data_IF_658152712621
#
_entry.id   IF_658152712621
#
_cell.length_a   1.000
_cell.length_b   1.000
_cell.length_c   1.000
_cell.angle_alpha   90.00
_cell.angle_beta   90.00
_cell.angle_gamma   90.00
#
_symmetry.space_group_name_H-M   'P 1'
#
loop_
_entity.id
_entity.type
_entity.pdbx_description
1 polymer ?
#
# COMPACT_ATOMS: atom_id res chain seq x y z
N UNK A 1 35.02 -31.23 -53.60
CA UNK A 1 34.38 -30.25 -53.34
C UNK A 1 32.91 -30.99 -51.98
N UNK A 2 33.77 -31.88 -51.43
CA UNK A 2 34.15 -31.62 -49.85
C UNK A 2 33.37 -30.52 -49.19
N UNK A 3 32.44 -31.64 -48.13
CA UNK A 3 32.20 -30.69 -47.03
C UNK A 3 33.64 -30.63 -45.77
N UNK A 4 33.64 -29.69 -44.93
CA UNK A 4 32.99 -30.20 -43.43
C UNK A 4 32.74 -28.86 -42.60
N UNK A 5 31.72 -29.36 -42.10
CA UNK A 5 31.23 -29.88 -40.25
C UNK A 5 32.11 -28.86 -39.06
N UNK A 6 31.49 -29.22 -38.70
CA UNK A 6 31.86 -28.24 -37.24
C UNK A 6 30.98 -26.91 -36.58
N UNK A 7 30.69 -26.43 -35.66
CA UNK A 7 30.36 -26.97 -34.35
C UNK A 7 29.62 -25.84 -33.50
N UNK A 8 29.20 -26.05 -32.44
CA UNK A 8 28.90 -25.68 -31.50
C UNK A 8 28.44 -24.74 -31.01
N UNK A 9 27.81 -24.39 -29.50
CA UNK A 9 27.44 -25.03 -28.64
C UNK A 9 26.14 -24.53 -27.82
N UNK A 10 25.71 -25.51 -27.04
CA UNK A 10 24.70 -25.04 -26.45
C UNK A 10 25.35 -24.11 -25.45
N UNK A 11 24.13 -22.89 -24.88
CA UNK A 11 24.17 -22.10 -23.89
C UNK A 11 23.88 -23.36 -23.18
N UNK A 12 24.48 -22.81 -21.95
CA UNK A 12 24.51 -23.97 -20.96
C UNK A 12 23.73 -23.79 -20.29
N UNK A 13 23.46 -24.63 -18.93
CA UNK A 13 22.36 -24.59 -17.89
C UNK A 13 22.79 -23.80 -16.60
N UNK A 14 22.37 -22.69 -16.58
CA UNK A 14 22.02 -21.87 -15.08
C UNK A 14 21.25 -21.03 -14.84
N UNK A 15 19.86 -21.35 -14.55
CA UNK A 15 18.75 -21.01 -14.10
C UNK A 15 17.93 -21.91 -13.00
N UNK A 16 18.59 -22.34 -12.13
CA UNK A 16 18.10 -23.08 -10.92
C UNK A 16 19.04 -22.70 -10.09
N UNK A 17 18.79 -22.12 -9.78
CA UNK A 17 18.78 -21.19 -7.88
C UNK A 17 18.41 -19.77 -7.61
N UNK A 18 17.07 -19.45 -8.13
CA UNK A 18 15.82 -18.86 -7.08
C UNK A 18 15.11 -18.59 -7.45
N UNK A 19 14.09 -20.17 -7.01
CA UNK A 19 13.00 -20.11 -6.87
C UNK A 19 12.32 -20.58 -6.04
N UNK A 20 12.91 -20.66 -4.72
CA UNK A 20 12.29 -21.26 -3.57
C UNK A 20 11.98 -20.23 -2.84
N UNK A 21 12.50 -19.27 -2.50
CA UNK A 21 12.12 -18.40 -2.19
C UNK A 21 10.63 -17.40 -2.03
N UNK A 22 10.53 -17.64 -3.35
CA UNK A 22 9.27 -16.30 -4.23
C UNK A 22 8.23 -17.61 -4.75
N UNK A 23 7.84 -18.75 -4.28
CA UNK A 23 6.78 -19.35 -4.91
C UNK A 23 5.94 -19.84 -3.76
N UNK A 24 6.53 -19.78 -2.31
CA UNK A 24 5.63 -19.81 -0.69
C UNK A 24 5.01 -18.65 -0.49
N UNK A 25 5.52 -17.17 -1.20
CA UNK A 25 4.68 -16.07 -0.72
C UNK A 25 2.98 -16.30 -2.01
N UNK A 26 3.43 -16.68 -3.03
CA UNK A 26 2.29 -16.92 -4.22
C UNK A 26 1.48 -18.26 -3.78
N UNK A 27 1.93 -19.33 -3.12
CA UNK A 27 0.33 -19.65 -2.10
C UNK A 27 -0.11 -19.76 -0.96
N UNK A 28 0.22 -18.73 -0.02
CA UNK A 28 -0.29 -18.28 1.10
C UNK A 28 -1.84 -17.28 0.84
N UNK A 29 -2.95 -17.64 1.13
CA UNK A 29 -3.95 -16.67 1.06
C UNK A 29 -3.58 -15.38 1.74
N UNK A 30 -2.79 -15.32 3.01
CA UNK A 30 -2.54 -14.47 3.94
C UNK A 30 -2.11 -13.13 2.54
N UNK A 31 -1.23 -13.09 2.16
CA UNK A 31 -0.39 -12.48 1.44
C UNK A 31 -1.26 -11.82 0.17
N UNK A 32 -2.10 -12.54 -0.28
CA UNK A 32 -3.45 -11.93 -1.57
C UNK A 32 -4.10 -11.15 -0.62
N UNK A 33 -4.31 -11.47 0.75
CA UNK A 33 -5.50 -10.56 0.94
C UNK A 33 -4.78 -9.29 1.39
N UNK A 34 -3.56 -9.41 2.21
CA UNK A 34 -2.37 -8.12 2.66
C UNK A 34 -2.14 -7.54 1.48
N UNK A 35 -2.25 -7.65 0.51
CA UNK A 35 -1.77 -6.93 -0.90
C UNK A 35 -3.52 -6.30 -0.80
N UNK A 36 -4.54 -7.09 -1.09
CA UNK A 36 -6.17 -6.20 -1.27
C UNK A 36 -6.02 -5.32 0.08
N UNK A 37 -5.62 -6.02 0.87
CA UNK A 37 -5.53 -4.74 2.27
C UNK A 37 -5.21 -3.36 1.98
N UNK A 38 -3.89 -3.72 1.50
CA UNK A 38 -2.88 -2.38 1.17
C UNK A 38 -3.62 -1.49 0.84
N UNK A 39 -3.70 -1.98 -0.56
CA UNK A 39 -4.61 -1.22 -1.62
C UNK A 39 -5.83 -0.64 -1.11
N UNK A 40 -6.76 -0.74 -0.19
CA UNK A 40 -7.97 -0.53 0.20
C UNK A 40 -7.30 0.56 1.69
N UNK A 41 -6.23 0.39 1.78
CA UNK A 41 -5.61 1.78 3.39
C UNK A 41 -5.37 2.95 2.34
N UNK A 42 -4.36 2.27 1.91
CA UNK A 42 -3.69 3.31 0.35
C UNK A 42 -4.75 3.93 -0.11
N UNK A 43 -5.64 3.58 -0.65
CA UNK A 43 -7.22 4.54 -1.19
C UNK A 43 -7.94 5.35 0.04
N UNK A 44 -7.66 4.91 1.19
CA UNK A 44 -8.69 5.42 1.85
C UNK A 44 -7.52 6.83 2.43
N UNK A 45 -6.30 6.58 2.50
CA UNK A 45 -4.99 7.85 2.93
C UNK A 45 -5.50 8.84 1.70
N UNK A 46 -5.26 8.04 0.52
CA UNK A 46 -5.38 9.18 -0.93
C UNK A 46 -6.81 10.04 -0.38
N UNK A 47 -7.90 9.41 -0.32
CA UNK A 47 -8.95 10.24 -0.17
C UNK A 47 -9.18 11.33 1.39
N UNK A 48 -8.43 10.52 2.41
CA UNK A 48 -8.20 11.46 3.54
C UNK A 48 -7.58 12.66 2.99
N UNK A 49 -6.08 12.54 2.64
CA UNK A 49 -5.52 13.51 2.05
C UNK A 49 -5.82 14.37 1.68
N UNK A 50 -6.99 14.25 0.84
CA UNK A 50 -7.76 15.39 -0.16
C UNK A 50 -8.98 15.67 0.46
N UNK A 51 -9.84 15.18 1.43
CA UNK A 51 -10.38 15.34 2.87
C UNK A 51 -9.93 16.31 3.37
N UNK A 52 -8.64 16.39 4.31
CA UNK A 52 -7.76 17.41 5.04
C UNK A 52 -7.86 18.25 4.46
N UNK A 53 -7.22 18.62 3.08
CA UNK A 53 -7.12 19.52 2.58
C UNK A 53 -8.05 20.72 2.62
N UNK A 54 -9.32 19.84 2.04
CA UNK A 54 -10.08 20.87 2.08
C UNK A 54 -10.96 21.25 3.04
N UNK A 55 -10.85 20.47 4.51
CA UNK A 55 -10.63 20.17 5.34
C UNK A 55 -10.31 22.03 6.24
N UNK A 56 -8.79 21.92 5.80
CA UNK A 56 -8.30 23.30 6.42
C UNK A 56 -8.16 24.64 5.96
N UNK A 57 -8.77 23.88 4.05
CA UNK A 57 -8.94 25.00 3.33
C UNK A 57 -10.56 25.62 4.14
N UNK A 58 -10.42 26.53 4.98
CA UNK A 58 -11.51 27.43 5.18
C UNK A 58 -12.58 28.05 3.93
N UNK A 59 -13.22 27.95 2.86
CA UNK A 59 -12.74 28.82 1.79
C UNK A 59 -14.11 27.81 1.45
N UNK A 60 -15.25 28.41 1.42
CA UNK A 60 -16.68 28.01 0.77
C UNK A 60 -17.00 27.46 -0.21
N UNK A 61 -16.20 27.28 -1.27
CA UNK A 61 -16.11 27.50 -2.77
C UNK A 61 -16.26 25.89 -2.40
N UNK A 62 -14.92 25.62 -1.97
CA UNK A 62 -14.32 24.24 -1.99
C UNK A 62 -15.03 22.93 -0.87
N UNK A 63 -15.56 23.53 -0.20
CA UNK A 63 -16.15 23.07 1.38
C UNK A 63 -17.43 22.21 1.01
N UNK A 64 -18.08 22.80 -0.39
CA UNK A 64 -19.44 22.02 -1.37
C UNK A 64 -18.96 20.34 -0.85
N UNK A 65 -17.62 20.18 -1.43
CA UNK A 65 -17.35 18.58 -1.65
C UNK A 65 -17.07 17.81 -0.37
N UNK A 66 -17.14 18.64 0.65
CA UNK A 66 -16.45 18.09 2.02
C UNK A 66 -17.92 16.69 2.28
N UNK A 67 -19.27 16.92 2.16
CA UNK A 67 -20.10 15.53 2.59
C UNK A 67 -20.12 14.46 2.11
N UNK A 68 -19.63 14.67 0.19
CA UNK A 68 -19.69 13.61 -0.48
C UNK A 68 -17.89 13.11 -0.08
N UNK A 69 -17.09 13.67 -0.25
CA UNK A 69 -16.29 12.99 0.42
C UNK A 69 -15.53 11.96 2.05
N UNK A 70 -16.97 12.87 2.96
CA UNK A 70 -16.45 12.02 4.03
C UNK A 70 -17.58 10.86 4.30
N UNK A 71 -18.53 11.08 3.37
CA UNK A 71 -19.39 9.88 3.15
C UNK A 71 -18.29 8.47 2.17
N UNK A 72 -17.34 9.11 1.23
CA UNK A 72 -16.79 8.12 0.82
C UNK A 72 -15.37 7.93 1.18
N UNK A 73 -15.16 8.47 2.05
CA UNK A 73 -13.79 7.69 2.95
C UNK A 73 -14.29 7.27 4.45
N UNK A 74 -15.52 7.77 4.72
CA UNK A 74 -16.42 6.83 5.37
C UNK A 74 -16.65 4.97 5.01
N UNK A 75 -16.59 5.09 3.82
CA UNK A 75 -17.24 3.85 2.88
C UNK A 75 -16.32 2.89 2.60
N UNK A 76 -14.67 4.07 2.31
CA UNK A 76 -13.69 3.28 1.90
C UNK A 76 -13.05 2.83 3.53
N UNK A 77 -12.50 3.39 4.34
CA UNK A 77 -12.49 2.82 5.90
C UNK A 77 -13.21 1.81 6.53
N UNK A 78 -14.63 1.71 6.01
CA UNK A 78 -15.23 0.77 6.67
C UNK A 78 -15.20 -1.29 5.56
N UNK A 79 -14.91 -0.65 4.18
CA UNK A 79 -14.31 -1.37 3.94
C UNK A 79 -12.53 -2.28 4.08
N UNK A 80 -11.93 -1.17 4.51
CA UNK A 80 -10.50 -1.89 4.80
C UNK A 80 -10.58 -2.68 5.88
N UNK A 81 -11.78 -1.71 6.87
CA UNK A 81 -11.84 -2.72 8.62
C UNK A 81 -12.23 -3.77 8.27
N UNK A 82 -13.23 -4.32 7.33
CA UNK A 82 -13.95 -5.55 7.23
C UNK A 82 -12.35 -6.57 6.60
N UNK A 83 -11.82 -6.19 5.50
CA UNK A 83 -10.70 -7.27 5.42
C UNK A 83 -9.58 -7.20 6.10
N UNK A 84 -9.34 -6.01 6.66
CA UNK A 84 -8.25 -6.31 8.32
C UNK A 84 -9.01 -7.36 9.27
N UNK A 85 -10.32 -7.27 9.70
CA UNK A 85 -10.86 -8.06 10.69
C UNK A 85 -10.79 -9.85 9.65
N UNK A 86 -10.83 -9.67 8.71
CA UNK A 86 -10.48 -11.53 7.72
C UNK A 86 -8.88 -11.77 8.25
N UNK A 87 -8.38 -10.56 8.03
CA UNK A 87 -7.14 -10.89 7.97
C UNK A 87 -6.22 -11.60 9.15
N UNK A 88 -6.88 -10.85 10.45
CA UNK A 88 -7.11 -11.36 11.58
C UNK A 88 -7.27 -12.24 12.38
N UNK A 89 -8.41 -12.60 11.42
CA UNK A 89 -9.27 -13.73 11.75
C UNK A 89 -8.48 -15.36 11.59
N UNK A 90 -7.45 -15.20 9.92
CA UNK A 90 -6.87 -15.47 9.64
C UNK A 90 -5.76 -16.26 10.24
N UNK A 91 -4.88 -15.31 11.33
CA UNK A 91 -4.10 -15.64 12.28
C UNK A 91 -4.11 -16.10 13.48
N UNK A 92 -5.37 -15.70 13.59
CA UNK A 92 -6.07 -16.61 15.36
C UNK A 92 -6.40 -17.71 14.67
N UNK A 93 -6.91 -17.94 13.93
CA UNK A 93 -6.93 -19.19 13.27
C UNK A 93 -5.55 -20.38 13.12
N UNK A 94 -4.43 -19.88 12.32
CA UNK A 94 -3.28 -20.06 12.49
C UNK A 94 -2.86 -20.60 13.57
N UNK A 95 -2.87 -19.93 14.68
CA UNK A 95 -2.09 -19.73 16.07
C UNK A 95 -2.82 -20.86 17.06
N UNK A 96 -4.58 -20.64 16.61
CA UNK A 96 -5.00 -22.12 17.34
C UNK A 96 -4.79 -23.17 16.30
N UNK A 97 -4.25 -23.87 15.77
CA UNK A 97 -3.89 -24.77 14.96
C UNK A 97 -2.29 -25.03 14.26
N UNK A 98 -1.23 -24.50 15.25
CA UNK A 98 0.03 -24.33 15.02
C UNK A 98 0.46 -25.76 14.01
N UNK A 99 0.30 -26.82 14.35
CA UNK A 99 0.36 -28.18 14.04
C UNK A 99 -0.07 -28.69 12.48
N UNK A 100 -0.78 -27.77 12.25
CA UNK A 100 -1.56 -27.55 10.80
C UNK A 100 -0.78 -27.02 9.62
N UNK A 101 0.43 -25.86 10.91
CA UNK A 101 0.77 -25.18 9.74
C UNK A 101 2.35 -24.54 10.18
N UNK A 102 2.62 -25.77 10.01
CA UNK A 102 4.13 -25.86 10.89
C UNK A 102 5.21 -24.96 9.58
N UNK A 103 5.02 -25.04 8.71
CA UNK A 103 5.31 -24.03 7.61
C UNK A 103 5.43 -22.53 7.87
N UNK A 104 4.57 -21.91 9.04
CA UNK A 104 4.79 -20.60 9.25
C UNK A 104 4.95 -20.42 10.82
N UNK A 105 6.46 -20.10 11.25
CA UNK A 105 6.96 -19.78 12.14
C UNK A 105 6.56 -18.92 12.97
N UNK A 106 7.18 -18.57 13.91
CA UNK A 106 7.03 -17.58 14.73
C UNK A 106 7.35 -15.94 14.57
N UNK A 107 8.38 -16.01 14.00
CA UNK A 107 8.36 -14.64 12.79
C UNK A 107 7.53 -14.24 12.10
N UNK A 108 7.25 -15.43 11.46
CA UNK A 108 6.29 -15.00 10.44
C UNK A 108 4.68 -14.75 11.54
N UNK A 109 4.28 -15.55 11.87
CA UNK A 109 3.12 -14.79 13.28
C UNK A 109 3.77 -13.45 13.20
N UNK A 110 4.83 -13.13 13.81
CA UNK A 110 4.83 -11.62 14.59
C UNK A 110 5.11 -10.86 13.70
N UNK A 111 5.39 -10.93 12.76
CA UNK A 111 5.18 -10.00 11.31
C UNK A 111 3.85 -10.08 10.98
N UNK A 112 2.79 -10.51 11.10
CA UNK A 112 1.55 -10.40 9.95
C UNK A 112 0.50 -9.92 11.49
N UNK A 113 1.16 -10.18 12.16
CA UNK A 113 0.66 -9.54 13.60
C UNK A 113 0.85 -7.80 13.77
N UNK A 114 2.37 -7.88 13.83
CA UNK A 114 2.81 -6.41 12.95
C UNK A 114 2.07 -5.04 12.35
N UNK A 115 2.06 -6.21 11.24
CA UNK A 115 1.25 -5.52 9.97
C UNK A 115 -0.33 -5.19 10.03
N UNK A 116 -1.12 -5.79 10.56
CA UNK A 116 -2.33 -6.23 11.29
C UNK A 116 -2.66 -5.10 12.18
N UNK A 117 -1.50 -5.01 13.19
CA UNK A 117 -1.28 -3.43 14.05
C UNK A 117 -1.43 -2.17 13.70
N UNK A 118 -0.42 -2.06 12.29
CA UNK A 118 0.28 -0.82 11.64
C UNK A 118 -1.09 -0.47 11.20
N UNK A 119 -1.74 -1.49 10.10
CA UNK A 119 -2.87 -1.30 9.12
C UNK A 119 -4.22 -0.64 10.31
N UNK A 120 -4.65 -1.31 11.32
CA UNK A 120 -5.38 -0.77 12.61
C UNK A 120 -5.08 0.52 13.34
N UNK A 121 -4.40 0.77 13.16
CA UNK A 121 -3.91 1.99 14.12
C UNK A 121 -3.88 3.10 12.67
N UNK A 122 -3.84 3.39 11.64
CA UNK A 122 -3.60 4.01 10.92
C UNK A 122 -5.14 4.28 9.97
N UNK A 123 -5.98 3.09 10.28
CA UNK A 123 -7.46 3.04 10.02
C UNK A 123 -8.13 3.74 10.80
N UNK A 124 -7.92 3.61 12.25
CA UNK A 124 -8.72 4.33 13.40
C UNK A 124 -7.70 5.57 13.49
N UNK A 125 -7.03 6.39 13.13
CA UNK A 125 -6.57 7.68 13.20
C UNK A 125 -7.39 8.37 12.77
N UNK A 126 -7.50 7.88 11.08
CA UNK A 126 -8.41 8.35 10.04
C UNK A 126 -9.83 8.26 10.57
N UNK A 127 -10.23 7.37 10.93
CA UNK A 127 -11.77 6.96 11.54
C UNK A 127 -12.19 7.72 13.27
N UNK A 128 -11.34 7.90 13.52
CA UNK A 128 -11.47 9.06 14.36
C UNK A 128 -11.40 10.57 14.25
N UNK A 129 -10.87 10.83 13.36
CA UNK A 129 -10.85 12.28 13.44
C UNK A 129 -11.96 12.86 12.55
N UNK A 130 -12.23 12.06 10.93
CA UNK A 130 -13.88 12.33 10.66
C UNK A 130 -14.88 11.98 11.40
N UNK A 131 -14.93 10.88 12.51
CA UNK A 131 -15.99 10.95 13.53
C UNK A 131 -16.33 12.09 14.37
N UNK A 132 -15.39 13.17 14.38
CA UNK A 132 -15.54 14.07 15.46
C UNK A 132 -16.37 14.93 15.71
N UNK A 133 -16.89 15.62 16.63
CA UNK A 133 -17.72 16.62 16.49
C UNK A 133 -17.94 17.86 15.43
N UNK A 134 -16.71 18.45 15.05
CA UNK A 134 -16.24 19.83 14.54
C UNK A 134 -16.01 18.92 12.92
N UNK A 135 -16.20 17.65 12.89
CA UNK A 135 -16.15 17.09 11.82
C UNK A 135 -17.62 17.10 11.07
N UNK A 136 -19.00 16.23 12.21
CA UNK A 136 -19.65 16.06 11.99
C UNK A 136 -20.69 17.67 11.91
N UNK A 137 -20.59 18.62 12.65
CA UNK A 137 -20.82 20.07 12.57
C UNK A 137 -20.88 20.51 11.51
N UNK A 138 -19.79 20.76 10.94
CA UNK A 138 -19.21 21.55 9.74
C UNK A 138 -20.10 20.63 8.24
N UNK A 139 -19.57 19.44 8.44
CA UNK A 139 -20.57 18.39 7.32
C UNK A 139 -21.99 18.84 7.20
N UNK A 140 -23.18 19.18 7.89
CA UNK A 140 -24.23 19.59 8.59
C UNK A 140 -24.11 20.56 8.06
N UNK A 141 -23.54 21.48 8.59
CA UNK A 141 -23.85 23.14 7.97
C UNK A 141 -23.15 23.68 6.28
N UNK A 142 -22.46 22.52 5.79
CA UNK A 142 -22.42 22.98 3.95
C UNK A 142 -23.76 21.89 3.81
N UNK A 143 -23.65 20.85 3.79
CA UNK A 143 -25.26 20.19 3.78
C UNK A 143 -26.23 21.07 3.83
N UNK A 144 -26.68 21.46 4.72
CA UNK A 144 -27.63 22.56 4.75
C UNK A 144 -27.68 23.98 3.86
N UNK A 145 -26.18 24.64 3.98
CA UNK A 145 -26.05 25.39 3.12
C UNK A 145 -26.68 25.05 1.31
N UNK A 146 -26.28 23.87 1.12
CA UNK A 146 -26.79 22.89 -0.02
C UNK A 146 -28.17 22.56 -0.40
N UNK A 147 -28.72 22.91 0.70
CA UNK A 147 -30.37 22.16 0.51
C UNK A 147 -31.00 23.60 0.56
N UNK A 148 -30.61 24.78 1.18
CA UNK A 148 -31.12 26.11 0.74
C UNK A 148 -31.78 26.59 -0.55
N UNK A 149 -30.65 26.45 -1.82
CA UNK A 149 -31.27 26.80 -2.84
C UNK A 149 -32.31 26.21 -3.60
N UNK A 150 -32.74 25.11 -3.05
CA UNK A 150 -34.00 23.90 -3.61
C UNK A 150 -35.23 24.94 -2.98
N UNK A 151 -35.22 24.45 -0.82
CA UNK A 151 -36.12 25.18 -0.84
C UNK A 151 -36.61 26.67 -0.94
N UNK A 152 -35.66 28.00 -1.23
CA UNK A 152 -36.05 29.26 -1.99
C UNK A 152 -36.82 29.05 -3.35
N UNK A 153 -36.00 28.00 -3.77
CA UNK A 153 -37.08 27.77 -5.60
C UNK A 153 -38.38 27.19 -5.47
N UNK A 154 -38.71 26.29 -4.35
CA UNK A 154 -40.07 25.52 -4.49
C UNK A 154 -40.90 26.81 -3.56
N UNK A 155 -40.36 27.91 -3.02
CA UNK A 155 -41.09 29.01 -2.59
C UNK A 155 -41.50 29.82 -3.63
N UNK A 156 -41.36 30.10 -5.36
CA UNK A 156 -41.66 30.96 -6.05
C UNK A 156 -42.69 30.34 -6.71
N UNK A 157 -43.18 29.21 -6.57
CA UNK A 157 -44.44 29.15 -6.54
C UNK A 157 -44.73 28.61 -8.37
N UNK A 158 -44.15 27.99 -9.13
CA UNK A 158 -43.83 27.42 -10.11
C UNK A 158 -44.90 26.13 -10.59
N UNK A 159 -46.12 25.92 -10.31
CA UNK A 159 -47.03 24.46 -9.90
C UNK A 159 -46.22 23.22 -10.62
N UNK A 160 -45.98 23.53 -11.60
CA UNK A 160 -45.57 21.74 -12.70
C UNK A 160 -44.01 21.82 -11.81
N UNK A 161 -43.42 22.72 -11.16
CA UNK A 161 -41.99 22.11 -10.88
C UNK A 161 -42.20 21.95 -9.39
N UNK A 162 -43.11 21.83 -8.85
CA UNK A 162 -43.66 21.94 -7.37
C UNK A 162 -42.96 20.67 -6.58
N UNK A 163 -43.55 19.85 -6.94
CA UNK A 163 -43.67 18.33 -7.41
C UNK A 163 -41.98 17.46 -7.79
N UNK A 164 -41.41 18.20 -8.42
CA UNK A 164 -40.15 17.84 -8.82
C UNK A 164 -39.57 18.45 -7.91
N UNK A 165 -39.57 19.34 -7.20
CA UNK A 165 -38.74 19.94 -6.37
C UNK A 165 -39.08 19.30 -5.09
N UNK A 166 -40.14 18.85 -4.62
CA UNK A 166 -40.33 18.50 -3.41
C UNK A 166 -39.75 17.14 -3.35
N UNK A 167 -40.09 16.09 -4.36
CA UNK A 167 -39.25 14.97 -4.81
C UNK A 167 -37.68 15.00 -4.78
N UNK A 168 -36.73 15.92 -4.92
CA UNK A 168 -35.59 16.17 -4.77
C UNK A 168 -35.19 16.49 -4.08
N UNK A 169 -36.19 17.48 -2.80
CA UNK A 169 -35.86 17.94 -1.73
C UNK A 169 -35.65 16.17 -0.72
N UNK A 170 -37.10 15.66 -0.88
CA UNK A 170 -36.79 14.37 -0.31
C UNK A 170 -35.89 13.57 -0.27
N UNK A 171 -35.40 13.18 -1.35
CA UNK A 171 -34.11 12.12 -1.88
C UNK A 171 -32.91 12.87 -1.22
N UNK A 172 -32.41 14.50 -1.55
CA UNK A 172 -31.55 15.20 -0.47
C UNK A 172 -31.69 14.84 0.70
N UNK A 173 -32.46 15.37 1.22
CA UNK A 173 -32.83 14.61 2.95
C UNK A 173 -32.54 13.08 3.07
N UNK A 174 -32.98 12.25 2.60
CA UNK A 174 -32.56 10.50 2.51
C UNK A 174 -30.93 10.65 2.59
N UNK A 175 -30.58 11.56 1.62
CA UNK A 175 -28.97 11.10 1.10
C UNK A 175 -28.56 11.59 2.94
N UNK A 176 -28.77 12.64 2.84
CA UNK A 176 -28.19 13.33 4.19
C UNK A 176 -28.14 12.64 5.62
N UNK A 177 -29.30 11.44 6.04
CA UNK A 177 -29.34 10.67 6.89
C UNK A 177 -28.70 9.13 6.85
N UNK A 178 -28.59 8.98 5.59
CA UNK A 178 -27.73 8.11 5.10
C UNK A 178 -26.06 8.12 5.72
N UNK A 179 -25.76 9.48 5.34
CA UNK A 179 -24.44 9.98 5.94
C UNK A 179 -24.24 10.03 6.94
N UNK A 180 -24.87 10.68 7.66
CA UNK A 180 -25.41 10.89 9.59
C UNK A 180 -25.37 8.94 9.94
N UNK A 181 -26.19 8.31 9.77
CA UNK A 181 -25.72 6.62 9.86
C UNK A 181 -24.57 6.21 9.62
N UNK A 182 -23.82 6.50 8.46
CA UNK A 182 -22.52 5.80 8.46
C UNK A 182 -21.28 6.71 9.43
N UNK A 183 -21.76 7.93 9.56
CA UNK A 183 -20.68 8.68 10.54
C UNK A 183 -21.23 8.24 12.01
N UNK A 184 -22.15 7.76 12.38
CA UNK A 184 -22.57 6.74 13.26
C UNK A 184 -21.79 5.31 13.49
N UNK A 185 -21.93 4.30 12.65
CA UNK A 185 -21.45 3.16 12.05
C UNK A 185 -20.20 3.49 12.63
N UNK A 186 -18.95 4.75 12.42
CA UNK A 186 -17.72 4.70 12.10
C UNK A 186 -17.72 4.85 13.71
N UNK A 187 -18.48 5.85 14.59
CA UNK A 187 -18.08 5.62 15.93
C UNK A 187 -18.07 4.51 16.50
N UNK A 188 -18.79 3.42 16.00
CA UNK A 188 -18.74 1.95 16.87
C UNK A 188 -17.65 1.29 16.10
N UNK A 189 -17.19 1.45 14.95
CA UNK A 189 -15.94 1.22 14.36
C UNK A 189 -15.04 1.45 15.10
N UNK A 190 -14.76 2.89 15.47
CA UNK A 190 -13.03 3.59 16.63
C UNK A 190 -13.57 2.78 17.14
N UNK A 191 -14.40 2.40 18.40
CA UNK A 191 -14.33 1.32 19.85
C UNK A 191 -13.69 0.21 19.21
N UNK A 192 -14.61 -0.34 18.51
CA UNK A 192 -14.22 -2.03 17.69
C UNK A 192 -12.82 -2.06 17.90
N UNK A 193 -12.13 -0.77 17.03
CA UNK A 193 -10.63 -0.87 16.78
C UNK A 193 -9.53 -0.56 17.85
N UNK A 194 -10.93 0.19 19.31
CA UNK A 194 -9.75 0.11 20.24
C UNK A 194 -9.66 -0.76 21.40
N UNK A 195 -10.84 -1.49 21.37
CA UNK A 195 -11.00 -2.70 22.12
C UNK A 195 -10.05 -3.76 21.72
N UNK A 196 -9.58 -4.49 20.14
CA UNK A 196 -8.66 -5.00 19.71
C UNK A 196 -7.31 -4.54 19.86
N UNK A 197 -7.18 -3.13 19.77
CA UNK A 197 -5.88 -2.90 19.27
C UNK A 197 -4.81 -2.84 20.45
N UNK A 198 -6.16 -2.97 22.27
CA UNK A 198 -4.80 -2.94 23.14
C UNK A 198 -4.47 -4.63 23.52
N UNK A 199 -5.45 -5.28 22.81
CA UNK A 199 -5.06 -7.25 22.85
C UNK A 199 -3.59 -7.17 22.20
N UNK A 200 -3.99 -6.85 20.87
CA UNK A 200 -2.97 -7.21 20.17
C UNK A 200 -1.78 -6.18 20.54
N UNK A 201 -1.53 -5.19 21.06
CA UNK A 201 -0.28 -4.60 21.28
C UNK A 201 0.56 -4.94 22.58
N UNK A 202 -0.88 -5.90 23.65
CA UNK A 202 0.08 -6.06 24.69
C UNK A 202 0.74 -7.21 23.88
N UNK A 203 0.28 -8.64 23.06
CA UNK A 203 0.59 -9.73 22.32
C UNK A 203 2.06 -9.29 21.85
N UNK A 204 1.87 -7.80 20.90
CA UNK A 204 3.69 -7.61 20.12
C UNK A 204 4.36 -7.18 21.18
N UNK A 205 4.44 -6.63 22.20
CA UNK A 205 5.10 -6.02 23.38
C UNK A 205 5.84 -6.84 24.07
N UNK A 206 5.24 -8.21 24.03
CA UNK A 206 5.64 -9.76 24.36
C UNK A 206 6.43 -10.13 23.09
N UNK A 207 6.03 -10.43 22.41
CA UNK A 207 6.74 -10.56 20.92
C UNK A 207 7.59 -9.58 20.30
N UNK A 208 7.93 -8.23 20.29
CA UNK A 208 8.64 -7.52 19.94
C UNK A 208 10.23 -7.95 20.68
N UNK A 209 10.11 -8.27 21.85
CA UNK A 209 11.62 -8.86 22.09
C UNK A 209 12.48 -9.98 21.48
N UNK A 210 11.30 -10.68 20.70
CA UNK A 210 11.89 -11.59 19.72
C UNK A 210 12.31 -11.30 18.23
N UNK A 211 11.76 -10.07 17.90
CA UNK A 211 11.89 -9.26 16.24
C UNK A 211 12.65 -8.56 16.44
N UNK A 212 13.45 -8.11 17.87
CA UNK A 212 14.72 -6.90 17.88
C UNK A 212 15.69 -8.25 17.15
N UNK A 213 15.57 -9.54 17.40
CA UNK A 213 16.36 -10.50 17.17
C UNK A 213 16.18 -10.66 15.94
N UNK A 214 15.30 -10.63 14.97
CA UNK A 214 15.31 -11.00 13.81
C UNK A 214 15.62 -9.39 12.78
N UNK A 215 15.25 -8.19 13.27
CA UNK A 215 15.89 -6.95 12.92
C UNK A 215 17.38 -7.15 12.65
N UNK A 216 18.10 -7.59 14.23
CA UNK A 216 19.53 -7.88 14.36
C UNK A 216 20.06 -8.61 12.82
N UNK A 217 19.35 -9.66 12.79
CA UNK A 217 19.94 -10.84 11.53
C UNK A 217 19.66 -10.42 10.74
N UNK A 218 18.41 -9.94 10.24
CA UNK A 218 18.56 -8.66 8.67
C UNK A 218 19.56 -8.05 8.48
N UNK A 219 19.44 -7.19 9.45
CA UNK A 219 20.59 -6.04 9.57
C UNK A 219 22.41 -6.66 9.37
N UNK A 220 22.47 -7.69 9.83
CA UNK A 220 23.48 -8.71 9.89
C UNK A 220 23.33 -8.88 7.98
N UNK A 221 22.63 -9.94 8.00
CA UNK A 221 22.28 -10.11 6.54
C UNK A 221 22.52 -8.77 5.55
N UNK A 222 22.32 -7.94 5.71
CA UNK A 222 22.31 -6.46 4.86
C UNK A 222 23.70 -6.20 4.25
N UNK A 223 24.43 -6.36 5.96
CA UNK A 223 25.90 -6.07 5.79
C UNK A 223 26.79 -7.03 5.19
N UNK A 224 26.48 -8.18 5.38
CA UNK A 224 27.05 -9.52 4.83
C UNK A 224 26.82 -9.53 3.18
N UNK A 225 25.54 -8.59 2.81
CA UNK A 225 25.53 -8.64 1.24
C UNK A 225 25.80 -7.19 0.69
N UNK A 226 26.09 -6.13 1.50
CA UNK A 226 27.08 -4.64 0.85
C UNK A 226 28.44 -5.08 1.04
N UNK A 227 29.14 -6.14 1.99
CA UNK A 227 30.36 -6.77 1.88
C UNK A 227 30.66 -7.48 0.57
N UNK A 228 30.09 -8.41 0.06
CA UNK A 228 29.98 -9.06 -1.36
C UNK A 228 29.41 -8.46 -2.21
N UNK A 229 28.80 -7.22 -2.04
CA UNK A 229 28.63 -6.37 -3.46
C UNK A 229 29.92 -5.36 -3.59
N UNK A 230 30.39 -5.05 -2.27
CA UNK A 230 31.45 -4.35 -2.03
C UNK A 230 32.77 -5.32 -2.63
N UNK A 231 32.84 -6.50 -2.43
CA UNK A 231 33.52 -7.38 -3.52
C UNK A 231 33.56 -7.70 -4.39
N UNK A 232 32.21 -7.80 -5.54
CA UNK A 232 31.93 -7.71 -6.37
C UNK A 232 31.98 -6.13 -7.55
N UNK A 233 31.45 -5.11 -6.89
CA UNK A 233 32.25 -3.99 -6.83
C UNK A 233 33.90 -3.77 -7.54
N UNK A 234 34.48 -4.32 -6.49
CA UNK A 234 36.10 -4.19 -6.72
C UNK A 234 36.50 -5.47 -7.77
N UNK A 235 36.08 -6.29 -7.53
CA UNK A 235 36.42 -7.39 -8.74
C UNK A 235 35.89 -6.98 -10.11
N UNK A 236 34.95 -5.92 -10.51
CA UNK A 236 34.40 -5.15 -11.63
C UNK A 236 35.24 -4.31 -11.95
N UNK A 237 36.06 -3.14 -11.02
CA UNK A 237 37.04 -2.10 -11.48
C UNK A 237 38.00 -2.42 -11.58
N UNK A 238 38.78 -3.71 -11.23
CA UNK A 238 40.30 -3.76 -11.62
C UNK A 238 40.85 -4.70 -13.03
N UNK A 239 39.84 -5.02 -13.30
CA UNK A 239 39.89 -5.83 -15.13
C UNK A 239 40.11 -4.90 -15.97
N UNK A 240 39.16 -3.88 -16.58
CA UNK A 240 39.04 -2.58 -17.61
C UNK A 240 40.21 -2.17 -17.95
N UNK A 241 41.02 -1.38 -16.26
CA UNK A 241 41.76 -0.09 -16.86
C UNK A 241 43.17 -0.73 -17.48
N UNK A 242 43.60 -1.88 -17.40
CA UNK A 242 44.80 -2.32 -18.20
C UNK A 242 44.94 -3.15 -19.49
N UNK A 243 43.63 -3.67 -19.17
CA UNK A 243 43.55 -4.28 -20.56
C UNK A 243 42.94 -3.80 -21.37
N UNK A 244 41.82 -2.71 -21.58
CA UNK A 244 41.79 -1.08 -22.14
C UNK A 244 42.77 -0.89 -22.86
N UNK A 245 44.08 -0.28 -22.14
CA UNK A 245 45.33 -0.03 -22.03
C UNK A 245 46.05 -1.21 -23.18
N UNK A 246 45.79 -2.10 -22.82
CA UNK A 246 46.77 -2.89 -23.54
C UNK A 246 46.51 -2.95 -25.10
N UNK A 247 44.73 -3.46 -25.21
CA UNK A 247 44.13 -3.56 -26.64
C UNK A 247 44.28 -2.04 -27.34
N UNK A 248 44.14 -0.40 -26.55
CA UNK A 248 44.84 0.79 -27.46
C UNK A 248 46.17 0.49 -28.05
N UNK A 249 47.01 0.09 -27.06
CA UNK A 249 48.41 0.04 -27.77
C UNK A 249 48.71 -0.91 -28.79
N UNK A 250 47.67 -2.23 -28.70
CA UNK A 250 47.91 -3.09 -29.64
C UNK A 250 47.16 -2.46 -30.97
N UNK A 251 46.02 -2.11 -30.89
CA UNK A 251 45.21 -1.41 -32.16
C UNK A 251 46.21 -0.06 -32.70
N UNK A 252 46.86 0.59 -31.76
CA UNK A 252 48.17 1.69 -32.40
C UNK A 252 48.94 0.67 -33.33
N UNK A 253 49.62 0.02 -33.09
CA UNK A 253 50.57 -0.57 -33.31
C UNK A 253 50.26 -1.56 -35.33
N UNK A 254 48.95 -2.23 -34.87
CA UNK A 254 48.58 -2.51 -36.15
C UNK A 254 48.00 -1.39 -37.34
N UNK A 255 47.65 -0.50 -36.58
CA UNK A 255 47.23 0.99 -37.73
C UNK A 255 48.19 1.37 -38.46
N UNK A 256 49.61 1.00 -37.56
CA UNK A 256 51.16 1.55 -37.96
C UNK A 256 51.73 0.82 -38.94
N UNK A 257 51.39 -0.81 -39.07
CA UNK A 257 51.61 -1.77 -39.77
C UNK A 257 50.98 -1.70 -41.10
N UNK A 258 49.65 -1.50 -41.01
CA UNK A 258 48.87 -1.43 -42.05
C UNK A 258 49.22 -0.20 -43.50
N UNK A 259 49.76 1.13 -42.56
CA UNK A 259 49.73 2.57 -42.96
C UNK A 259 51.35 1.99 -44.15
N UNK A 260 52.42 1.41 -43.10
CA UNK A 260 53.61 1.23 -43.72
C UNK A 260 53.06 0.27 -44.93
N UNK A 261 52.76 -0.86 -45.00
CA UNK A 261 52.51 -1.56 -46.22
C UNK A 261 51.76 -0.93 -47.31
N UNK A 262 50.90 0.18 -47.15
CA UNK A 262 49.88 0.79 -47.99
C UNK A 262 51.23 1.70 -48.88
N UNK A 263 51.94 2.49 -48.07
CA UNK A 263 53.08 3.57 -48.42
C UNK A 263 54.38 2.63 -49.36
N UNK A 264 54.50 1.57 -49.03
CA UNK A 264 55.44 0.54 -49.76
C UNK A 264 55.00 -0.49 -50.93
#
# INVERSE_FOLDING_TARGET
MSQPHATGGANGPAAAANANGNVAASADPFYVFKEELETKVSSAHQRYAKWKSIFDAKESAVGKELPALTAQLSSAVASAEKSLKFLEQTIVMVEANRSKFEHIDNAEIASRKAFVASARTELRTISTEISSDAVKSRVRKEERKLMKPVAAKAASGVDDNARFLEEQSLRQSQLLQEQDQSLDGLSKSVTSLNAVAVEINHEIKAQNKMLDDLADDVAEAQERMNFVMERMSRLLKTKDKCQLGLIIFLAFVLVVMVFLVIYT
#
